data_IF_997248565567
#
_entry.id   IF_997248565567
#
_cell.length_a   1.000
_cell.length_b   1.000
_cell.length_c   1.000
_cell.angle_alpha   90.00
_cell.angle_beta   90.00
_cell.angle_gamma   90.00
#
_symmetry.space_group_name_H-M   'P 1'
#
loop_
_entity.id
_entity.type
_entity.pdbx_description
1 polymer ?
#
# COMPACT_ATOMS: atom_id res chain seq x y z
N UNK A 1 12.77 -8.90 -5.37
CA UNK A 1 12.11 -10.11 -5.71
C UNK A 1 11.45 -8.86 -7.06
N UNK A 2 11.84 -8.74 -8.33
CA UNK A 2 11.36 -7.83 -8.76
C UNK A 2 9.91 -7.87 -9.68
N UNK A 3 9.41 -9.34 -9.58
CA UNK A 3 8.31 -9.96 -10.10
C UNK A 3 7.38 -9.96 -8.66
N UNK A 4 7.14 -8.38 -7.95
CA UNK A 4 6.44 -8.12 -6.79
C UNK A 4 5.99 -6.74 -7.12
N UNK A 5 4.48 -6.15 -6.95
CA UNK A 5 4.53 -4.78 -7.53
C UNK A 5 3.99 -4.42 -6.18
N UNK A 6 3.71 -5.09 -5.03
CA UNK A 6 3.54 -4.55 -3.66
C UNK A 6 3.96 -5.24 -2.49
N UNK A 7 4.73 -4.48 -1.84
CA UNK A 7 4.94 -5.29 -0.31
C UNK A 7 3.58 -4.26 1.00
N UNK A 8 3.35 -5.80 1.91
CA UNK A 8 2.46 -4.84 3.13
C UNK A 8 3.57 -6.03 4.04
N UNK A 9 4.07 -4.47 5.02
CA UNK A 9 4.61 -5.42 6.22
C UNK A 9 3.95 -4.74 7.69
N UNK A 10 3.78 -5.27 8.52
CA UNK A 10 3.12 -4.95 10.11
C UNK A 10 4.71 -5.69 11.30
N UNK A 11 4.91 -4.55 11.63
CA UNK A 11 5.97 -4.89 12.57
C UNK A 11 6.50 -3.90 13.02
N UNK A 12 7.77 -3.89 13.73
CA UNK A 12 8.28 -2.74 14.57
C UNK A 12 8.86 -1.56 12.87
N UNK A 13 9.20 -0.09 14.09
CA UNK A 13 10.02 0.84 13.27
C UNK A 13 10.75 0.14 12.52
N UNK A 14 12.01 -0.62 13.29
CA UNK A 14 13.35 -0.65 12.48
C UNK A 14 12.57 -1.87 10.99
N UNK A 15 11.66 -2.88 10.98
CA UNK A 15 11.51 -3.27 10.11
C UNK A 15 11.06 -2.70 9.07
N UNK A 16 9.94 -1.59 9.54
CA UNK A 16 9.05 -0.91 8.86
C UNK A 16 10.20 -0.03 7.58
N UNK A 17 11.35 0.53 8.39
CA UNK A 17 12.14 1.36 7.71
C UNK A 17 13.38 0.62 6.85
N UNK A 18 13.35 -0.87 7.20
CA UNK A 18 14.02 -1.98 6.38
C UNK A 18 13.58 -2.20 5.07
N UNK A 19 12.08 -2.82 5.41
CA UNK A 19 11.21 -2.40 3.85
C UNK A 19 11.33 -1.67 3.04
N UNK A 20 10.97 -0.22 3.43
CA UNK A 20 10.99 0.83 2.97
C UNK A 20 12.08 0.94 1.86
N UNK A 21 13.21 0.91 2.56
CA UNK A 21 15.00 0.82 1.99
C UNK A 21 14.80 -0.23 0.86
N UNK A 22 14.27 -1.29 1.08
CA UNK A 22 14.78 -2.32 0.45
C UNK A 22 13.90 -2.05 -1.07
N UNK A 23 13.17 -2.09 -1.15
CA UNK A 23 11.81 -1.75 -1.75
C UNK A 23 12.27 -0.52 -3.48
N UNK A 24 13.21 -0.04 -2.85
CA UNK A 24 14.15 1.11 -4.14
C UNK A 24 14.64 0.08 -5.38
N UNK A 25 15.14 -1.10 -4.90
CA UNK A 25 15.33 -1.71 -5.81
C UNK A 25 14.13 -2.06 -7.18
N UNK A 26 13.03 -2.09 -7.11
CA UNK A 26 12.04 -1.85 -8.33
C UNK A 26 10.96 -1.11 -8.22
N UNK A 27 11.15 0.06 -7.24
CA UNK A 27 9.91 1.08 -6.77
C UNK A 27 9.19 0.41 -6.39
N UNK A 28 8.76 -0.76 -5.92
CA UNK A 28 7.20 -1.54 -5.67
C UNK A 28 6.55 -0.68 -4.37
N UNK A 29 5.51 -0.16 -4.54
CA UNK A 29 4.40 -0.11 -3.26
C UNK A 29 4.92 -0.54 -2.12
N UNK A 30 5.02 0.09 -0.80
CA UNK A 30 5.01 -0.32 0.13
C UNK A 30 4.04 0.06 1.14
N UNK A 31 3.50 -0.26 1.91
CA UNK A 31 2.68 -0.10 2.74
C UNK A 31 2.87 -0.82 4.18
N UNK A 32 3.20 0.12 5.37
CA UNK A 32 3.76 -0.50 6.49
C UNK A 32 2.32 0.21 8.02
N UNK A 33 2.54 -0.16 8.97
CA UNK A 33 1.82 0.43 10.18
C UNK A 33 3.24 1.00 10.93
N UNK A 34 4.35 1.47 10.21
CA UNK A 34 5.48 1.99 10.70
C UNK A 34 5.91 1.88 12.75
N UNK A 35 5.67 0.90 12.83
CA UNK A 35 5.40 0.66 13.88
C UNK A 35 5.13 0.72 15.05
N UNK A 36 3.64 0.95 14.79
CA UNK A 36 2.45 1.78 15.49
C UNK A 36 1.22 0.37 15.19
N UNK A 37 0.82 0.28 16.82
CA UNK A 37 -0.21 -0.72 17.06
C UNK A 37 -1.15 -0.34 15.88
N UNK A 38 -2.35 -1.32 14.98
CA UNK A 38 -3.18 -1.15 14.30
C UNK A 38 -4.15 -2.17 15.36
N UNK A 39 -5.22 -1.09 15.22
CA UNK A 39 -6.82 -1.66 16.17
C UNK A 39 -7.46 -2.02 14.69
N UNK A 40 -7.21 -3.43 14.39
CA UNK A 40 -7.93 -4.31 13.65
C UNK A 40 -9.73 -4.50 14.12
N UNK A 41 -10.05 -4.18 14.61
CA UNK A 41 -11.12 -4.52 14.89
C UNK A 41 -11.91 -3.19 14.45
N UNK A 42 -11.23 -1.85 14.35
CA UNK A 42 -11.66 -0.65 13.82
C UNK A 42 -12.48 -0.55 12.76
N UNK A 43 -14.00 -1.07 12.65
CA UNK A 43 -14.76 -1.24 11.90
C UNK A 43 -14.84 0.25 10.53
N UNK A 44 -15.02 1.27 11.54
CA UNK A 44 -15.12 2.63 10.64
C UNK A 44 -13.59 2.69 9.64
N UNK A 45 -12.79 2.69 10.09
CA UNK A 45 -11.20 2.49 9.48
C UNK A 45 -11.48 1.30 7.96
N UNK A 46 -11.54 0.21 8.77
CA UNK A 46 -10.77 -1.01 7.76
C UNK A 46 -12.10 -2.14 6.90
N UNK A 47 -13.63 -1.76 7.71
CA UNK A 47 -14.63 -2.52 6.69
C UNK A 47 -14.73 -1.69 5.39
N UNK A 48 -14.63 -0.88 5.48
CA UNK A 48 -14.59 0.21 4.31
C UNK A 48 -13.08 0.39 2.84
N UNK A 49 -12.89 0.93 2.52
CA UNK A 49 -11.65 0.77 1.19
C UNK A 49 -10.46 1.29 0.98
N UNK A 50 -10.08 1.12 2.64
CA UNK A 50 -8.62 1.71 3.01
C UNK A 50 -7.75 0.56 2.43
N UNK A 51 -8.21 -0.41 2.55
CA UNK A 51 -6.72 -1.82 2.31
C UNK A 51 -7.23 -1.55 0.26
N UNK A 52 -8.86 -1.75 -0.11
CA UNK A 52 -8.88 -1.56 -1.74
C UNK A 52 -7.98 -0.90 -2.37
N UNK A 53 -7.95 0.63 -1.64
CA UNK A 53 -6.81 1.67 -2.18
C UNK A 53 -5.59 1.19 -2.23
N UNK A 54 -5.14 0.18 -1.29
CA UNK A 54 -3.72 -0.03 -1.44
C UNK A 54 -3.47 -1.25 -2.36
N UNK A 55 -4.31 -1.75 -2.74
CA UNK A 55 -4.50 -3.26 -3.42
C UNK A 55 -4.81 -2.96 -5.06
N UNK A 56 -5.24 -1.63 -5.02
CA UNK A 56 -5.71 -1.07 -6.68
C UNK A 56 -5.36 0.02 -7.29
N UNK A 57 -4.65 -0.01 -8.31
CA UNK A 57 -4.47 1.28 -9.11
C UNK A 57 -5.21 2.01 -10.41
N UNK A 58 -4.88 3.56 -10.05
CA UNK A 58 -5.74 4.11 -10.70
C UNK A 58 -5.42 4.13 -12.19
N UNK A 59 -6.28 3.75 -13.23
CA UNK A 59 -5.95 3.54 -14.97
C UNK A 59 -6.77 4.60 -15.15
N UNK A 60 -6.33 6.12 -15.55
CA UNK A 60 -6.45 6.90 -16.17
C UNK A 60 -6.82 6.54 -17.62
N UNK A 61 -7.97 6.38 -18.30
CA UNK A 61 -8.02 6.54 -19.87
C UNK A 61 -8.94 7.60 -20.49
N UNK A 62 -8.00 8.30 -21.27
CA UNK A 62 -9.23 9.45 -21.83
C UNK A 62 -9.57 9.07 -23.17
N UNK A 63 -10.83 9.45 -23.31
CA UNK A 63 -11.78 8.76 -24.56
C UNK A 63 -11.79 10.47 -25.25
N UNK A 64 -12.08 10.30 -26.77
CA UNK A 64 -13.18 11.51 -26.95
C UNK A 64 -14.69 11.43 -26.74
N UNK A 65 -15.05 12.81 -26.73
CA UNK A 65 -16.92 12.80 -25.85
C UNK A 65 -17.08 14.14 -26.79
N UNK A 66 -17.80 14.14 -27.48
CA UNK A 66 -18.80 15.17 -28.40
C UNK A 66 -19.93 15.36 -27.41
N UNK A 67 -19.87 16.80 -26.70
CA UNK A 67 -20.92 17.98 -26.34
C UNK A 67 -21.38 18.54 -27.57
#
# INVERSE_FOLDING_TARGET
HDGVDALWFVGDQAGSVMVEKASIGNLKQVWTNLGKDLNWSDSEKFDGDYFLQKATQVKNVWIPYGA
#
